data_IF_028039802547
#
_entry.id   IF_028039802547
#
_cell.length_a   1.000
_cell.length_b   1.000
_cell.length_c   1.000
_cell.angle_alpha   90.00
_cell.angle_beta   90.00
_cell.angle_gamma   90.00
#
_symmetry.space_group_name_H-M   'P 1'
#
loop_
_entity.id
_entity.type
_entity.pdbx_description
1 polymer ?
#
# COMPACT_ATOMS: atom_id res chain seq x y z
N UNK A 1 34.17 20.69 78.20
CA UNK A 1 34.95 20.59 76.56
C UNK A 1 35.38 19.50 75.96
N UNK A 2 34.76 18.97 75.57
CA UNK A 2 35.48 17.56 74.66
C UNK A 2 34.99 17.56 73.25
N UNK A 3 36.02 17.62 72.76
CA UNK A 3 36.15 17.20 71.31
C UNK A 3 36.38 16.21 71.02
N UNK A 4 35.38 15.32 70.03
CA UNK A 4 35.56 13.99 69.74
C UNK A 4 35.86 13.89 68.51
N UNK A 5 37.21 13.38 67.94
CA UNK A 5 37.55 13.12 66.72
C UNK A 5 36.88 11.81 66.05
N UNK A 6 36.52 12.16 64.59
CA UNK A 6 36.14 11.23 63.85
C UNK A 6 36.85 10.07 63.28
N UNK A 7 37.48 9.12 63.05
CA UNK A 7 38.31 8.31 62.57
C UNK A 7 37.50 7.92 61.17
N UNK A 8 38.31 8.09 60.37
CA UNK A 8 37.78 8.00 58.76
C UNK A 8 38.63 6.27 58.36
N UNK A 9 38.11 5.30 58.20
CA UNK A 9 37.65 3.86 57.86
C UNK A 9 38.13 4.20 56.34
N UNK A 10 39.35 4.08 55.36
CA UNK A 10 39.07 4.30 54.22
C UNK A 10 39.21 2.36 53.55
N UNK A 11 38.17 2.12 52.75
CA UNK A 11 38.03 0.78 52.23
C UNK A 11 38.22 1.26 50.38
N UNK A 12 39.73 0.59 50.43
CA UNK A 12 39.57 1.02 49.09
C UNK A 12 38.93 -0.38 48.57
N UNK A 13 38.40 -0.26 47.44
CA UNK A 13 37.46 -1.20 47.19
C UNK A 13 38.28 -1.53 45.52
N UNK A 14 38.89 -2.50 45.19
CA UNK A 14 39.72 -2.48 43.96
C UNK A 14 38.73 -3.71 43.17
N UNK A 15 38.29 -2.60 41.98
CA UNK A 15 38.15 -2.73 41.22
C UNK A 15 38.41 -3.55 39.79
N UNK A 16 38.29 -4.87 39.75
CA UNK A 16 38.80 -5.94 38.46
C UNK A 16 37.74 -5.69 37.77
N UNK A 17 38.16 -5.20 36.93
CA UNK A 17 37.35 -4.70 35.39
C UNK A 17 37.49 -6.13 34.86
N UNK A 18 36.83 -7.26 34.75
CA UNK A 18 36.44 -8.37 33.70
C UNK A 18 36.49 -7.40 32.51
N UNK A 19 37.80 -7.54 31.38
CA UNK A 19 37.86 -7.45 30.06
C UNK A 19 37.31 -8.94 29.84
N UNK A 20 36.20 -8.65 29.11
CA UNK A 20 35.05 -9.75 28.49
C UNK A 20 35.66 -9.50 27.23
N UNK A 21 36.34 -9.43 26.22
CA UNK A 21 36.41 -9.17 24.86
C UNK A 21 34.90 -9.94 24.68
N UNK A 22 34.06 -9.14 24.06
CA UNK A 22 33.03 -9.06 23.57
C UNK A 22 33.46 -8.68 22.01
N UNK A 23 33.21 -10.03 21.55
CA UNK A 23 33.37 -10.43 20.01
C UNK A 23 31.93 -9.67 19.06
N UNK A 24 32.87 -9.24 18.91
CA UNK A 24 31.82 -8.12 17.84
C UNK A 24 31.57 -8.97 17.01
N UNK A 25 30.61 -10.12 16.71
CA UNK A 25 29.91 -10.97 16.11
C UNK A 25 29.03 -9.84 15.46
N UNK A 26 28.63 -9.44 14.36
CA UNK A 26 28.03 -8.73 13.40
C UNK A 26 26.18 -8.87 14.28
N UNK A 27 26.08 -7.85 14.89
CA UNK A 27 24.40 -7.93 15.75
C UNK A 27 23.56 -7.53 14.64
N UNK A 28 22.93 -8.79 14.83
CA UNK A 28 21.10 -9.27 13.90
C UNK A 28 20.64 -7.72 13.96
N UNK A 29 20.85 -7.32 12.58
CA UNK A 29 19.46 -6.50 12.61
C UNK A 29 18.32 -6.79 12.40
N UNK A 30 17.22 -6.27 13.87
CA UNK A 30 15.66 -6.36 13.55
C UNK A 30 14.87 -4.93 12.80
N UNK A 31 14.13 -5.75 12.25
CA UNK A 31 14.01 -4.71 11.19
C UNK A 31 12.17 -4.69 11.19
N UNK A 32 11.31 -3.49 11.76
CA UNK A 32 10.27 -3.48 11.65
C UNK A 32 9.28 -3.55 10.27
N UNK A 33 8.51 -3.80 10.05
CA UNK A 33 7.64 -3.93 8.97
C UNK A 33 6.17 -3.91 9.27
N UNK A 34 5.26 -2.88 8.40
CA UNK A 34 3.58 -2.72 8.54
C UNK A 34 3.21 -2.62 7.67
N UNK A 35 1.89 -2.94 8.09
CA UNK A 35 0.63 -2.62 7.04
C UNK A 35 -0.98 -2.77 7.57
N UNK A 36 -1.58 -2.14 6.77
CA UNK A 36 -2.69 -1.83 6.96
C UNK A 36 -3.80 -3.22 7.12
N UNK A 37 -3.78 -4.39 6.46
CA UNK A 37 -4.58 -5.26 5.73
C UNK A 37 -4.39 -6.54 7.05
N UNK A 38 -5.27 -7.38 7.29
CA UNK A 38 -5.33 -8.48 8.16
C UNK A 38 -4.56 -9.33 8.13
N UNK A 39 -4.47 -10.31 9.26
CA UNK A 39 -3.08 -11.43 9.40
C UNK A 39 -3.20 -12.27 8.02
N UNK A 40 -4.47 -12.44 7.64
CA UNK A 40 -4.98 -14.01 6.73
C UNK A 40 -4.70 -13.12 5.26
N UNK A 41 -4.72 -12.00 5.02
CA UNK A 41 -4.45 -11.02 3.93
C UNK A 41 -2.76 -11.53 3.14
N UNK A 42 -3.31 -11.48 1.71
CA UNK A 42 -2.44 -12.05 0.92
C UNK A 42 -0.92 -11.08 1.07
N UNK A 43 -1.02 -9.98 1.18
CA UNK A 43 0.08 -9.31 1.69
C UNK A 43 0.86 -9.72 2.81
N UNK A 44 0.16 -10.05 3.80
CA UNK A 44 0.66 -10.54 5.29
C UNK A 44 1.45 -11.99 4.59
N UNK A 45 1.05 -13.01 3.86
CA UNK A 45 1.57 -13.96 3.26
C UNK A 45 2.47 -13.41 2.81
N UNK A 46 2.81 -12.63 1.86
CA UNK A 46 3.77 -12.08 0.95
C UNK A 46 5.47 -11.39 1.57
N UNK A 47 4.87 -10.42 2.93
CA UNK A 47 5.83 -9.46 3.55
C UNK A 47 6.37 -10.49 4.29
N UNK A 48 5.28 -12.12 4.94
CA UNK A 48 6.27 -12.99 6.09
C UNK A 48 7.16 -13.84 4.78
N UNK A 49 6.79 -14.30 3.58
CA UNK A 49 7.70 -14.77 2.30
C UNK A 49 8.85 -14.12 2.43
N UNK A 50 8.88 -12.65 2.51
CA UNK A 50 10.12 -11.64 2.25
C UNK A 50 10.84 -11.57 3.71
N UNK A 51 10.10 -11.71 4.34
CA UNK A 51 11.05 -11.76 6.11
C UNK A 51 11.28 -13.17 6.03
N UNK A 52 11.21 -14.18 5.77
CA UNK A 52 11.94 -15.79 5.29
C UNK A 52 12.76 -15.49 5.27
N UNK A 53 12.79 -15.10 4.04
CA UNK A 53 13.89 -15.42 2.47
C UNK A 53 15.27 -14.47 3.19
N UNK A 54 14.63 -13.23 3.43
CA UNK A 54 15.81 -12.00 3.98
C UNK A 54 16.35 -12.38 5.53
N UNK A 55 16.29 -13.87 6.05
CA UNK A 55 16.68 -13.87 7.39
C UNK A 55 17.39 -15.19 7.08
N UNK A 56 17.22 -15.86 5.89
CA UNK A 56 17.69 -17.03 5.59
C UNK A 56 18.81 -17.28 4.93
N UNK A 57 18.90 -15.43 4.19
CA UNK A 57 20.11 -15.31 3.17
C UNK A 57 20.68 -14.30 3.79
N UNK A 58 20.53 -13.31 5.75
CA UNK A 58 21.52 -12.81 6.41
C UNK A 58 21.17 -12.96 7.86
N UNK A 59 22.22 -11.94 8.22
CA UNK A 59 21.38 -11.82 9.67
C UNK A 59 20.20 -10.81 10.41
N UNK A 60 19.56 -10.67 9.03
CA UNK A 60 18.64 -9.84 9.55
C UNK A 60 17.06 -10.28 10.08
N UNK A 61 16.61 -9.75 10.93
CA UNK A 61 15.14 -10.19 11.40
C UNK A 61 14.92 -9.62 11.37
N UNK A 62 12.56 -10.26 11.81
CA UNK A 62 11.89 -8.94 11.27
C UNK A 62 10.42 -8.84 12.55
N UNK A 63 9.86 -8.05 12.81
CA UNK A 63 9.02 -8.06 13.06
C UNK A 63 7.74 -7.48 12.22
N UNK A 64 6.52 -8.02 12.16
CA UNK A 64 5.28 -7.89 11.04
C UNK A 64 4.45 -6.91 11.71
N UNK A 65 3.49 -6.11 11.67
CA UNK A 65 2.89 -5.38 12.25
C UNK A 65 1.39 -5.37 11.24
N UNK A 66 0.80 -6.10 11.62
CA UNK A 66 -0.57 -5.89 10.35
C UNK A 66 -1.71 -5.53 11.27
N UNK A 67 -2.99 -5.09 10.58
CA UNK A 67 -4.32 -4.63 11.32
C UNK A 67 -4.25 -3.29 11.11
N UNK A 68 -3.05 -2.42 10.47
CA UNK A 68 -2.75 -1.22 11.12
C UNK A 68 -2.34 -0.62 12.45
N UNK A 69 -2.15 -1.61 13.05
CA UNK A 69 -1.37 -1.12 14.36
C UNK A 69 -0.80 0.05 14.34
N UNK A 70 -0.07 0.38 13.50
CA UNK A 70 1.34 1.08 13.51
C UNK A 70 0.44 2.85 12.84
N UNK A 71 -0.84 2.85 12.19
CA UNK A 71 -1.96 4.04 11.72
C UNK A 71 -2.34 3.40 10.38
N UNK A 72 -2.70 4.27 9.46
CA UNK A 72 -3.16 4.03 8.39
C UNK A 72 -1.27 5.03 7.15
N UNK A 73 -2.04 4.76 5.92
CA UNK A 73 -1.16 4.82 4.73
C UNK A 73 -0.24 5.90 5.25
N UNK A 74 -1.16 7.26 5.29
CA UNK A 74 0.00 8.79 5.53
C UNK A 74 0.67 8.43 6.69
N UNK A 75 0.29 7.84 8.15
CA UNK A 75 0.77 7.59 9.32
C UNK A 75 2.32 7.02 8.87
N UNK A 76 1.92 5.87 8.59
CA UNK A 76 3.28 4.56 8.15
C UNK A 76 3.93 4.92 7.36
N UNK A 77 3.74 5.94 6.05
CA UNK A 77 5.16 6.75 5.58
C UNK A 77 5.63 7.63 6.52
N UNK A 78 5.15 8.61 7.08
CA UNK A 78 5.68 8.99 7.81
C UNK A 78 6.61 8.49 8.81
N UNK A 79 6.39 7.37 9.73
CA UNK A 79 6.97 6.77 10.48
C UNK A 79 8.48 5.98 9.88
N UNK A 80 8.46 5.66 8.67
CA UNK A 80 9.18 5.03 7.39
C UNK A 80 9.97 6.63 6.95
N UNK A 81 9.80 7.55 6.73
CA UNK A 81 10.13 8.72 6.45
C UNK A 81 11.05 8.97 7.53
N UNK A 82 10.62 8.77 8.50
CA UNK A 82 11.57 9.19 10.21
C UNK A 82 12.54 8.35 10.35
N UNK A 83 12.81 7.49 10.32
CA UNK A 83 13.34 5.84 10.31
C UNK A 83 12.78 5.37 11.23
N UNK A 84 11.69 5.44 12.42
CA UNK A 84 11.30 5.11 13.33
C UNK A 84 10.61 3.61 12.64
N UNK A 85 9.98 3.43 11.67
CA UNK A 85 9.64 2.15 10.94
C UNK A 85 10.58 1.82 9.57
N UNK A 86 10.95 0.74 9.41
CA UNK A 86 11.84 -0.08 8.60
C UNK A 86 11.50 0.24 7.07
N UNK A 87 10.18 -1.01 7.31
CA UNK A 87 9.34 -1.03 5.83
C UNK A 87 8.35 -0.84 5.85
N UNK A 88 7.53 -0.63 4.85
CA UNK A 88 5.66 -0.42 5.60
C UNK A 88 5.58 -0.72 3.69
N UNK A 89 4.05 -1.58 3.97
CA UNK A 89 3.12 -1.72 2.99
C UNK A 89 2.49 -0.56 2.38
N UNK A 90 2.01 0.34 1.86
CA UNK A 90 1.23 1.14 1.46
C UNK A 90 0.58 1.05 -0.57
N UNK A 91 -0.61 1.68 -0.43
CA UNK A 91 -1.41 1.84 -1.12
C UNK A 91 -0.35 3.20 -2.13
N UNK A 92 -0.26 2.80 -3.14
CA UNK A 92 0.57 3.91 -4.45
C UNK A 92 -0.22 5.00 -4.53
N UNK A 93 -1.58 4.97 -4.14
CA UNK A 93 -2.29 6.11 -4.08
C UNK A 93 -1.85 7.18 -2.74
N UNK A 94 -1.55 6.99 -1.67
CA UNK A 94 -0.92 7.43 -0.71
C UNK A 94 0.68 7.98 -1.08
N UNK A 95 1.36 7.98 -1.90
CA UNK A 95 2.75 8.23 -2.27
C UNK A 95 2.25 9.88 -3.17
N UNK A 96 1.31 9.30 -3.72
CA UNK A 96 0.95 11.31 -4.76
C UNK A 96 1.47 12.36 -3.88
N UNK A 97 0.98 12.13 -2.80
CA UNK A 97 1.03 13.57 -1.86
C UNK A 97 2.64 14.23 -1.75
N UNK A 98 3.97 12.66 -1.51
CA UNK A 98 5.29 12.96 -1.57
C UNK A 98 6.01 13.40 -3.22
N UNK A 99 5.06 12.65 -4.37
CA UNK A 99 5.67 13.04 -5.52
C UNK A 99 4.38 12.56 -6.74
N UNK A 100 4.39 13.68 -7.34
CA UNK A 100 2.94 13.26 -8.10
C UNK A 100 3.41 12.40 -9.72
N UNK A 101 4.23 12.11 -9.39
CA UNK A 101 4.65 10.88 -10.76
C UNK A 101 3.94 9.88 -10.47
N UNK A 102 3.71 9.46 -8.98
CA UNK A 102 3.02 8.49 -8.69
C UNK A 102 1.21 8.04 -8.82
N UNK A 103 1.08 9.41 -9.45
CA UNK A 103 -0.36 10.18 -9.87
C UNK A 103 -0.73 8.84 -11.06
N UNK A 104 0.01 8.39 -11.61
CA UNK A 104 -0.12 7.21 -12.68
C UNK A 104 -0.85 5.82 -12.28
N UNK A 105 -0.27 5.71 -11.13
CA UNK A 105 -0.84 4.48 -10.74
C UNK A 105 -2.49 4.43 -10.59
N UNK A 106 -2.65 5.35 -10.21
CA UNK A 106 -4.35 6.14 -10.20
C UNK A 106 -5.00 6.55 -11.07
N UNK A 107 -4.50 6.48 -12.42
CA UNK A 107 -4.64 7.34 -13.32
C UNK A 107 -6.04 6.04 -13.74
N UNK A 108 -7.38 6.80 -13.63
CA UNK A 108 -8.66 5.74 -14.35
C UNK A 108 -8.06 5.24 -16.04
N UNK A 109 -8.35 3.63 -15.90
CA UNK A 109 -7.94 3.63 -17.20
C UNK A 109 -6.54 3.19 -17.90
N UNK A 110 -5.53 3.59 -17.26
CA UNK A 110 -4.11 3.51 -17.56
C UNK A 110 -3.78 2.35 -17.68
N UNK A 111 -4.39 0.94 -16.83
CA UNK A 111 -4.63 -0.44 -17.22
C UNK A 111 -5.46 -0.66 -17.67
N UNK A 112 -5.01 -1.46 -19.33
CA UNK A 112 -6.62 -1.95 -19.95
C UNK A 112 -6.92 -3.42 -19.74
N UNK A 113 -5.78 -4.11 -19.18
CA UNK A 113 -5.74 -5.40 -18.70
C UNK A 113 -4.76 -5.86 -17.91
N UNK A 114 -5.26 -6.98 -16.92
CA UNK A 114 -4.31 -7.57 -15.62
C UNK A 114 -2.84 -7.62 -16.50
N UNK A 115 -2.76 -8.13 -17.35
CA UNK A 115 -1.38 -8.82 -17.99
C UNK A 115 -0.57 -7.70 -18.31
N UNK A 116 -1.42 -6.15 -19.10
CA UNK A 116 -0.55 -5.06 -19.08
C UNK A 116 -0.09 -4.46 -17.71
N UNK A 117 -1.26 -4.37 -17.15
CA UNK A 117 -0.70 -4.22 -15.59
C UNK A 117 0.37 -4.82 -15.00
N UNK A 118 0.53 -6.35 -14.88
CA UNK A 118 1.98 -6.92 -14.28
C UNK A 118 2.98 -6.64 -15.61
N UNK A 119 2.59 -6.55 -17.00
CA UNK A 119 3.98 -6.36 -17.30
C UNK A 119 4.76 -4.93 -17.51
N UNK A 120 3.76 -4.02 -17.37
CA UNK A 120 4.27 -2.51 -16.60
C UNK A 120 4.74 -2.88 -15.32
N UNK A 121 3.98 -3.48 -14.39
CA UNK A 121 4.83 -3.31 -12.84
C UNK A 121 6.18 -4.47 -12.42
N UNK A 122 6.83 -5.34 -13.55
CA UNK A 122 7.84 -5.91 -13.44
C UNK A 122 8.59 -5.60 -14.19
N UNK A 123 7.90 -4.78 -15.77
CA UNK A 123 9.24 -4.83 -16.50
C UNK A 123 9.36 -3.05 -17.22
N UNK A 124 8.36 -2.24 -16.92
CA UNK A 124 8.71 -0.72 -16.77
C UNK A 124 9.89 -0.01 -16.52
N UNK A 125 11.07 0.70 -16.65
CA UNK A 125 11.67 1.54 -16.54
C UNK A 125 11.54 2.49 -15.97
N UNK A 126 9.99 2.65 -16.37
CA UNK A 126 9.69 3.98 -15.42
C UNK A 126 8.74 3.86 -13.86
N UNK A 127 8.61 2.40 -14.35
CA UNK A 127 8.03 2.19 -12.57
C UNK A 127 9.13 2.09 -11.80
N UNK A 128 10.49 2.12 -12.33
CA UNK A 128 11.53 1.85 -11.27
C UNK A 128 12.43 3.19 -11.01
N UNK A 129 12.12 4.27 -11.76
CA UNK A 129 12.46 5.44 -11.41
C UNK A 129 11.32 6.36 -10.48
N UNK A 130 10.26 5.95 -10.82
CA UNK A 130 9.66 6.48 -10.22
C UNK A 130 8.82 6.12 -8.50
N UNK A 131 9.55 4.39 -8.37
CA UNK A 131 9.86 3.39 -6.98
C UNK A 131 10.90 5.02 -6.59
N UNK A 132 12.17 5.11 -6.85
CA UNK A 132 13.04 5.37 -6.65
C UNK A 132 13.11 6.88 -6.39
N UNK A 133 12.33 7.88 -6.82
CA UNK A 133 11.73 9.17 -6.79
C UNK A 133 11.63 9.65 -5.52
N UNK A 134 11.38 9.11 -4.49
CA UNK A 134 11.50 9.62 -2.96
C UNK A 134 12.21 9.47 -2.48
N UNK A 135 13.59 8.79 -2.11
CA UNK A 135 15.13 8.74 -1.65
C UNK A 135 15.36 9.51 -1.17
N UNK A 136 15.66 10.78 -2.02
CA UNK A 136 15.95 12.08 -1.13
C UNK A 136 15.05 12.53 0.13
N UNK A 137 14.07 11.94 -0.41
CA UNK A 137 12.98 12.41 0.90
C UNK A 137 12.71 11.60 2.18
N UNK A 138 14.07 10.34 2.24
CA UNK A 138 13.72 9.48 2.93
C UNK A 138 13.24 8.42 3.24
N UNK A 139 12.78 8.02 2.23
CA UNK A 139 12.22 6.72 1.54
C UNK A 139 12.59 6.46 0.24
N UNK A 140 11.93 5.26 -0.16
CA UNK A 140 11.52 4.60 -1.49
C UNK A 140 10.78 3.31 -1.48
N UNK A 141 10.47 2.95 -3.02
CA UNK A 141 9.63 1.57 -2.96
C UNK A 141 10.91 0.69 -3.12
N UNK A 142 10.76 -0.41 -3.06
CA UNK A 142 11.61 -1.76 -2.82
C UNK A 142 10.81 -3.01 -3.58
N UNK A 143 9.71 -3.03 -3.77
CA UNK A 143 8.45 -3.72 -4.62
C UNK A 143 7.07 -3.22 -4.35
N UNK A 144 6.70 -4.29 -4.80
CA UNK A 144 4.86 -4.07 -4.76
C UNK A 144 4.32 -5.43 -4.73
N UNK A 145 2.84 -5.34 -4.45
CA UNK A 145 1.91 -6.20 -4.54
C UNK A 145 0.26 -6.08 -5.60
N UNK A 146 0.00 -6.82 -6.23
CA UNK A 146 -1.72 -7.01 -6.60
C UNK A 146 -2.38 -6.14 -6.06
N UNK A 147 -3.28 -5.87 -5.91
CA UNK A 147 -4.93 -5.40 -5.41
C UNK A 147 -5.67 -5.38 -6.02
N UNK A 148 -5.65 -6.05 -7.17
CA UNK A 148 -6.39 -6.39 -8.28
C UNK A 148 -7.34 -4.96 -8.63
N UNK A 149 -8.61 -5.23 -9.28
CA UNK A 149 -9.14 -3.47 -9.95
C UNK A 149 -10.26 -3.53 -9.07
N UNK A 150 -10.02 -2.06 -9.07
CA UNK A 150 -10.54 -1.25 -8.42
C UNK A 150 -12.80 -1.11 -9.02
N UNK A 151 -13.26 -1.20 -8.75
CA UNK A 151 -14.54 -0.80 -8.86
C UNK A 151 -15.66 -0.17 -7.74
N UNK A 152 -16.71 0.19 -8.60
CA UNK A 152 -17.45 1.03 -7.46
C UNK A 152 -18.88 0.36 -6.75
N UNK A 153 -18.81 -0.02 -5.64
CA UNK A 153 -20.24 -0.27 -4.65
C UNK A 153 -20.99 0.75 -4.18
N UNK A 154 -21.55 0.12 -3.61
CA UNK A 154 -23.19 1.07 -2.82
C UNK A 154 -23.71 0.34 -2.13
N UNK A 155 -24.73 1.31 -0.92
CA UNK A 155 -25.49 0.62 -0.19
C UNK A 155 -26.81 0.88 -1.02
N UNK A 156 -26.77 1.09 -2.01
CA UNK A 156 -28.32 1.30 -3.30
C UNK A 156 -28.14 0.04 -3.67
N UNK A 157 -29.27 -0.25 -3.69
CA UNK A 157 -29.74 -1.52 -5.08
C UNK A 157 -29.46 -0.77 -6.71
N UNK A 158 -29.14 -1.71 -7.47
CA UNK A 158 -28.67 -1.46 -9.28
C UNK A 158 -27.35 -1.18 -9.26
N UNK A 159 -26.86 -1.65 -10.39
CA UNK A 159 -25.71 -0.71 -11.16
C UNK A 159 -25.73 0.88 -11.10
N UNK A 160 -24.41 0.94 -11.11
CA UNK A 160 -23.90 2.43 -11.49
C UNK A 160 -23.45 2.18 -12.93
N UNK A 161 -24.62 2.60 -14.11
CA UNK A 161 -24.12 2.26 -15.18
C UNK A 161 -23.24 3.02 -16.14
N UNK A 162 -23.40 4.56 -15.63
CA UNK A 162 -22.63 5.61 -16.47
C UNK A 162 -22.97 6.78 -15.14
N UNK A 163 -21.99 7.99 -15.65
CA UNK A 163 -21.97 9.42 -14.22
C UNK A 163 -23.64 9.80 -13.90
N UNK A 164 -24.13 9.37 -14.68
CA UNK A 164 -25.74 9.89 -14.16
C UNK A 164 -26.37 9.16 -12.68
N UNK A 165 -25.71 8.31 -12.43
CA UNK A 165 -25.87 7.29 -11.35
C UNK A 165 -25.32 7.39 -10.12
N UNK A 166 -23.67 8.23 -10.55
CA UNK A 166 -23.26 8.97 -9.20
C UNK A 166 -23.75 9.97 -9.22
N UNK A 167 -24.58 10.75 -9.35
CA UNK A 167 -25.08 11.79 -9.39
C UNK A 167 -25.47 12.17 -8.00
N UNK A 168 -24.89 13.12 -7.16
CA UNK A 168 -25.24 13.31 -5.99
C UNK A 168 -25.12 12.33 -5.17
N UNK A 169 -24.35 10.89 -4.94
CA UNK A 169 -23.65 9.69 -4.03
C UNK A 169 -22.34 10.71 -3.54
N UNK A 170 -22.37 10.39 -2.28
CA UNK A 170 -21.26 10.38 -1.62
C UNK A 170 -20.18 9.37 -1.70
N UNK A 171 -19.29 9.09 -2.47
CA UNK A 171 -18.74 8.00 -2.75
C UNK A 171 -16.95 8.18 -1.73
N UNK A 172 -17.10 7.06 -0.93
CA UNK A 172 -15.50 7.50 -0.48
C UNK A 172 -14.50 6.85 -0.94
N UNK A 173 -13.09 7.89 -1.24
CA UNK A 173 -11.82 7.72 -1.76
C UNK A 173 -10.96 7.32 -0.89
N UNK A 174 -9.47 6.79 -1.66
CA UNK A 174 -8.32 7.11 -0.88
C UNK A 174 -7.92 8.59 -0.91
N UNK A 175 -7.16 9.13 0.29
CA UNK A 175 -6.71 10.39 0.26
C UNK A 175 -5.34 10.65 -0.96
N UNK A 176 -6.39 10.38 -1.96
CA UNK A 176 -5.60 10.76 -3.65
C UNK A 176 -6.19 11.80 -4.45
N UNK A 177 -5.13 13.16 -4.87
CA UNK A 177 -5.73 13.75 -5.63
C UNK A 177 -6.73 13.27 -6.91
N UNK A 178 -5.81 11.95 -7.52
CA UNK A 178 -6.53 11.56 -8.89
C UNK A 178 -7.55 10.82 -8.44
N UNK A 179 -7.58 10.07 -7.25
CA UNK A 179 -9.07 9.17 -6.89
C UNK A 179 -9.83 10.03 -6.78
N UNK A 180 -10.14 11.62 -5.73
CA UNK A 180 -11.23 12.54 -5.53
C UNK A 180 -11.26 12.55 -6.95
N UNK A 181 -10.24 13.60 -8.10
CA UNK A 181 -10.51 13.97 -9.22
C UNK A 181 -11.33 13.18 -10.33
N UNK A 182 -11.13 11.93 -10.29
CA UNK A 182 -11.32 10.55 -10.90
C UNK A 182 -12.87 10.59 -10.83
N UNK A 183 -13.28 10.31 -9.00
CA UNK A 183 -14.81 10.24 -8.80
C UNK A 183 -15.74 11.46 -9.01
N UNK A 184 -15.06 12.69 -9.14
CA UNK A 184 -15.61 14.21 -9.52
C UNK A 184 -16.10 13.83 -10.75
N UNK A 185 -14.68 13.02 -11.90
CA UNK A 185 -15.32 13.50 -13.52
C UNK A 185 -15.98 12.34 -13.85
N UNK A 186 -16.71 10.95 -12.89
CA UNK A 186 -17.64 10.17 -13.00
C UNK A 186 -18.63 10.47 -12.18
N UNK A 187 -19.18 12.10 -11.94
CA UNK A 187 -20.17 12.08 -11.27
C UNK A 187 -20.52 12.35 -9.98
N UNK A 188 -19.98 11.51 -9.48
CA UNK A 188 -20.29 11.48 -7.62
C UNK A 188 -19.80 12.86 -6.88
N UNK A 189 -19.67 12.26 -5.75
CA UNK A 189 -18.98 13.22 -4.90
C UNK A 189 -17.81 12.44 -3.98
N UNK A 190 -17.29 12.64 -4.26
CA UNK A 190 -15.69 12.07 -3.56
C UNK A 190 -15.47 12.42 -2.48
N UNK A 191 -15.35 11.30 -1.40
CA UNK A 191 -15.53 12.07 0.24
C UNK A 191 -14.03 11.35 0.55
N UNK A 192 -12.66 11.94 0.90
CA UNK A 192 -11.68 11.16 0.79
C UNK A 192 -11.54 10.84 2.43
N UNK A 193 -11.29 9.58 2.55
CA UNK A 193 -10.90 9.14 4.51
C UNK A 193 -10.31 7.72 4.21
N UNK A 194 -10.07 7.27 5.41
CA UNK A 194 -8.52 6.34 5.70
C UNK A 194 -10.22 4.97 5.14
N UNK A 195 -8.98 3.88 4.82
CA UNK A 195 -9.88 2.49 4.77
C UNK A 195 -10.67 1.90 5.82
N UNK A 196 -9.78 1.81 7.31
CA UNK A 196 -10.95 1.73 8.38
C UNK A 196 -11.53 2.36 8.65
N UNK A 197 -12.16 3.66 8.76
CA UNK A 197 -13.06 4.78 8.44
C UNK A 197 -14.29 4.38 7.54
N UNK A 198 -14.32 3.38 6.61
CA UNK A 198 -15.22 3.11 5.42
C UNK A 198 -16.54 2.18 5.75
N UNK A 199 -16.18 1.43 6.46
CA UNK A 199 -16.96 0.80 7.36
C UNK A 199 -18.31 1.34 8.15
N UNK A 200 -17.70 2.25 8.64
CA UNK A 200 -18.45 3.14 9.89
C UNK A 200 -19.07 4.08 9.11
N UNK A 201 -18.29 4.82 8.01
CA UNK A 201 -18.85 5.88 7.00
C UNK A 201 -19.88 5.23 6.01
N UNK A 202 -20.30 4.01 5.46
CA UNK A 202 -20.70 3.26 4.93
C UNK A 202 -22.21 3.19 6.00
N UNK A 203 -21.96 2.27 7.30
CA UNK A 203 -23.14 1.63 8.18
C UNK A 203 -23.77 3.20 8.89
N UNK A 204 -23.26 4.33 9.06
CA UNK A 204 -23.63 5.82 9.14
C UNK A 204 -23.97 6.93 8.65
N UNK A 205 -24.37 5.92 6.89
CA UNK A 205 -24.75 7.00 5.76
C UNK A 205 -23.90 8.30 5.95
N UNK A 206 -22.89 8.46 6.16
CA UNK A 206 -21.60 9.28 5.96
C UNK A 206 -21.69 9.30 4.55
N UNK A 207 -21.49 8.08 4.13
CA UNK A 207 -20.89 8.03 2.77
C UNK A 207 -22.17 7.09 2.30
N UNK A 208 -22.49 6.95 0.76
CA UNK A 208 -23.45 6.05 0.03
C UNK A 208 -22.47 5.18 -1.20
N UNK A 209 -21.23 4.82 -0.79
CA UNK A 209 -20.64 4.26 -1.54
C UNK A 209 -19.42 4.23 -1.65
N UNK A 210 -18.52 3.24 -1.73
CA UNK A 210 -16.93 3.38 -2.03
C UNK A 210 -16.41 2.94 -3.15
N UNK A 211 -15.33 2.45 -3.44
CA UNK A 211 -14.34 2.10 -4.72
C UNK A 211 -13.43 1.53 -3.88
N UNK A 212 -13.55 0.05 -4.25
CA UNK A 212 -12.46 -1.16 -4.13
C UNK A 212 -12.05 -2.12 -4.87
N UNK A 213 -11.44 -3.30 -4.58
CA UNK A 213 -11.63 -4.80 -5.49
C UNK A 213 -12.79 -4.93 -4.62
N UNK A 214 -12.89 -6.95 -4.76
CA UNK A 214 -14.07 -7.23 -4.17
C UNK A 214 -13.74 -7.83 -2.73
N UNK A 215 -12.63 -7.83 -2.49
CA UNK A 215 -11.52 -8.90 -0.81
C UNK A 215 -12.45 -7.98 0.06
N UNK A 216 -12.49 -6.01 0.05
CA UNK A 216 -13.27 -5.58 0.85
C UNK A 216 -14.49 -5.90 1.41
N UNK A 217 -15.10 -6.44 0.60
CA UNK A 217 -16.76 -7.06 0.78
C UNK A 217 -16.37 -7.51 1.83
N UNK A 218 -15.91 -8.61 2.21
CA UNK A 218 -15.82 -9.88 3.20
C UNK A 218 -14.80 -9.33 4.66
N UNK A 219 -13.30 -8.90 3.94
CA UNK A 219 -12.56 -8.89 4.84
C UNK A 219 -12.57 -7.53 5.64
N UNK A 220 -13.11 -6.42 4.98
CA UNK A 220 -13.45 -5.28 5.80
C UNK A 220 -14.98 -4.90 6.12
N UNK A 221 -15.86 -6.18 5.72
CA UNK A 221 -17.01 -6.26 6.12
C UNK A 221 -18.07 -5.41 5.55
N UNK A 222 -17.80 -4.77 4.31
CA UNK A 222 -18.20 -3.94 3.92
C UNK A 222 -19.73 -4.06 3.31
N UNK A 223 -19.73 -5.54 2.93
CA UNK A 223 -20.79 -6.39 1.91
C UNK A 223 -22.00 -6.65 3.47
N UNK A 224 -21.57 -6.15 4.32
CA UNK A 224 -22.63 -6.17 5.52
C UNK A 224 -24.00 -5.04 5.18
N UNK A 225 -23.57 -3.98 4.53
CA UNK A 225 -23.83 -2.79 4.85
C UNK A 225 -24.18 -2.04 2.75
N UNK A 226 -23.17 -2.47 2.47
CA UNK A 226 -23.21 -2.91 0.62
C UNK A 226 -24.41 -3.68 0.00
N UNK A 227 -25.33 -3.32 -0.98
CA UNK A 227 -26.37 -4.05 -1.66
C UNK A 227 -25.83 -4.13 -2.77
N UNK A 228 -24.44 -3.51 -3.66
CA UNK A 228 -24.48 -3.61 -5.16
C UNK A 228 -22.80 -3.40 -5.26
N UNK A 229 -22.04 -4.32 -6.10
CA UNK A 229 -21.00 -4.25 -7.10
C UNK A 229 -20.64 -3.86 -8.02
N UNK A 230 -20.72 -2.83 -8.85
CA UNK A 230 -20.02 -2.49 -10.46
C UNK A 230 -19.11 -2.47 -10.69
N UNK A 231 -18.99 -3.45 -11.48
CA UNK A 231 -17.71 -3.49 -12.26
C UNK A 231 -17.09 -2.40 -12.94
N UNK A 232 -16.98 -1.59 -12.90
CA UNK A 232 -16.51 -0.56 -13.57
C UNK A 232 -14.97 -0.75 -13.59
N UNK A 233 -14.50 -1.12 -12.85
CA UNK A 233 -13.02 -1.74 -13.37
C UNK A 233 -11.67 0.05 -13.43
N UNK A 234 -11.68 0.45 -13.07
CA UNK A 234 -12.20 2.07 -13.21
C UNK A 234 -10.33 2.42 -12.77
N UNK A 235 -9.50 1.61 -12.16
CA UNK A 235 -8.02 1.46 -11.35
C UNK A 235 -7.93 0.42 -11.19
N UNK A 236 -6.21 0.04 -11.30
CA UNK A 236 -5.49 -1.03 -10.57
C UNK A 236 -4.44 -0.26 -9.86
N UNK A 237 -4.57 -0.30 -8.85
CA UNK A 237 -4.06 0.53 -7.97
C UNK A 237 -3.14 -0.12 -7.38
N UNK A 238 -1.04 -0.51 -7.55
CA UNK A 238 -0.49 -1.34 -6.62
C UNK A 238 -0.49 -1.12 -5.13
N UNK A 239 -0.05 -1.83 -4.24
CA UNK A 239 0.09 -1.75 -2.93
C UNK A 239 1.54 -1.99 -2.73
N UNK A 240 2.31 -0.77 -2.76
CA UNK A 240 3.55 -0.72 -2.78
C UNK A 240 4.43 -0.65 -1.52
N UNK A 241 5.74 -1.74 -1.61
CA UNK A 241 6.19 -1.86 -0.42
C UNK A 241 7.93 -0.90 -0.53
N UNK A 242 7.60 0.08 0.83
CA UNK A 242 8.49 1.23 0.69
C UNK A 242 9.08 1.03 2.12
N UNK A 243 11.14 1.42 2.15
CA UNK A 243 11.82 1.33 3.06
C UNK A 243 12.64 3.09 3.16
N UNK A 244 12.81 2.81 4.58
CA UNK A 244 13.30 3.70 5.08
C UNK A 244 14.83 3.64 4.58
N UNK A 245 15.22 5.19 3.94
CA UNK A 245 16.27 5.53 3.25
C UNK A 245 17.83 5.03 4.61
N UNK A 246 17.54 6.10 5.19
CA UNK A 246 18.59 5.54 7.13
C UNK A 246 18.76 4.28 6.94
N UNK A 247 17.33 3.39 6.94
CA UNK A 247 17.63 1.57 7.40
C UNK A 247 18.11 1.14 6.20
N UNK A 248 17.82 1.35 4.82
CA UNK A 248 18.42 1.10 3.71
C UNK A 248 20.34 1.36 3.40
N UNK A 249 20.24 2.45 3.83
CA UNK A 249 21.79 2.81 3.53
C UNK A 249 22.51 2.30 5.14
N UNK A 250 21.97 1.66 6.18
CA UNK A 250 23.00 1.11 7.22
C UNK A 250 23.04 -0.53 6.86
N UNK A 251 22.45 -1.09 5.91
CA UNK A 251 22.49 -2.21 5.67
C UNK A 251 23.76 -2.55 4.46
N UNK A 252 24.50 -3.78 4.70
CA UNK A 252 25.13 -4.19 3.69
C UNK A 252 24.47 -4.45 2.44
N UNK A 253 25.52 -4.89 1.56
CA UNK A 253 25.52 -5.50 0.33
C UNK A 253 24.30 -7.06 0.19
N UNK A 254 24.64 -7.85 1.23
CA UNK A 254 24.12 -9.14 1.59
C UNK A 254 23.05 -9.03 1.60
N UNK A 255 22.46 -7.90 3.13
CA UNK A 255 21.34 -7.68 3.31
C UNK A 255 20.53 -7.04 2.76
N UNK A 256 20.71 -5.90 1.66
CA UNK A 256 20.36 -5.82 0.60
C UNK A 256 19.49 -6.44 0.08
N UNK A 257 20.75 -7.25 -1.07
CA UNK A 257 20.34 -8.36 -1.99
C UNK A 257 19.41 -9.43 -1.15
N UNK A 258 19.43 -10.25 -0.04
CA UNK A 258 18.14 -10.81 0.49
C UNK A 258 16.96 -9.91 0.78
N UNK A 259 17.26 -8.96 0.80
CA UNK A 259 15.64 -7.98 0.95
C UNK A 259 14.81 -8.05 -0.23
N UNK A 260 15.50 -7.66 -1.88
CA UNK A 260 14.96 -7.61 -2.76
C UNK A 260 14.62 -8.98 -3.34
N UNK A 261 15.48 -10.41 -3.45
CA UNK A 261 15.43 -11.51 -3.39
C UNK A 261 13.92 -11.73 -2.71
N UNK A 262 13.95 -11.28 -1.43
CA UNK A 262 12.82 -11.89 -0.52
C UNK A 262 11.48 -11.01 -1.12
N UNK A 263 11.65 -10.16 -1.87
CA UNK A 263 10.59 -9.25 -1.95
C UNK A 263 10.08 -9.78 -3.70
N UNK A 264 10.82 -9.94 -4.33
CA UNK A 264 10.42 -11.30 -5.22
C UNK A 264 9.53 -12.40 -4.79
N UNK A 265 10.27 -13.24 -4.13
CA UNK A 265 9.24 -14.69 -3.64
C UNK A 265 8.17 -13.68 -2.90
N UNK A 266 8.48 -13.35 -2.13
CA UNK A 266 6.88 -12.46 -1.41
C UNK A 266 5.99 -12.08 -2.23
N UNK A 267 6.06 -11.37 -3.51
CA UNK A 267 5.22 -11.18 -4.41
C UNK A 267 4.70 -12.39 -4.86
N UNK A 268 5.39 -13.50 -5.28
CA UNK A 268 5.14 -14.91 -5.90
C UNK A 268 4.42 -15.44 -4.50
N UNK A 269 4.64 -15.68 -3.28
CA UNK A 269 3.49 -16.28 -2.91
C UNK A 269 2.40 -15.79 -2.53
N UNK A 270 2.70 -14.11 -2.64
CA UNK A 270 0.88 -12.89 -2.60
C UNK A 270 -0.21 -13.86 -3.45
N UNK A 271 0.60 -13.56 -4.74
CA UNK A 271 0.03 -14.31 -6.18
C UNK A 271 -0.96 -15.61 -6.52
N UNK A 272 0.31 -16.51 -5.73
CA UNK A 272 -0.18 -17.58 -5.68
C UNK A 272 -1.38 -17.88 -4.63
N UNK A 273 -1.71 -17.15 -3.93
CA UNK A 273 -3.11 -16.94 -2.94
C UNK A 273 -4.04 -16.14 -3.31
N UNK A 274 -3.58 -14.78 -4.09
CA UNK A 274 -4.70 -13.94 -4.45
C UNK A 274 -5.64 -14.20 -4.96
N UNK A 275 -5.85 -15.01 -6.27
CA UNK A 275 -6.94 -15.18 -7.21
C UNK A 275 -8.07 -16.30 -6.42
N UNK A 276 -7.37 -17.16 -5.68
CA UNK A 276 -8.05 -17.80 -4.63
C UNK A 276 -9.04 -16.99 -3.75
N UNK A 277 -8.75 -15.83 -3.14
CA UNK A 277 -8.89 -15.11 -2.46
C UNK A 277 -10.40 -14.52 -2.46
N UNK A 278 -9.99 -13.43 -4.11
CA UNK A 278 -10.65 -12.86 -4.91
C UNK A 278 -12.14 -13.68 -4.82
N UNK A 279 -12.08 -14.98 -5.50
CA UNK A 279 -13.00 -15.73 -5.57
C UNK A 279 -14.12 -16.14 -4.31
N UNK A 280 -13.27 -16.61 -3.21
CA UNK A 280 -14.08 -16.65 -2.03
C UNK A 280 -14.62 -15.49 -1.61
N UNK A 281 -14.00 -14.10 -1.63
CA UNK A 281 -14.64 -13.24 -1.13
C UNK A 281 -15.74 -12.69 -2.31
N UNK A 282 -15.82 -13.14 -3.66
CA UNK A 282 -16.90 -12.75 -4.10
C UNK A 282 -17.87 -13.54 -3.79
N UNK A 283 -17.99 -14.76 -3.55
CA UNK A 283 -18.83 -15.92 -3.15
C UNK A 283 -19.51 -15.66 -1.81
N UNK A 284 -18.12 -15.12 -1.49
CA UNK A 284 -19.27 -14.76 0.49
C UNK A 284 -19.96 -13.41 0.41
N UNK A 285 -19.72 -12.51 -0.26
CA UNK A 285 -20.01 -11.04 -0.62
C UNK A 285 -21.73 -11.49 -0.77
N UNK A 286 -21.90 -12.63 -2.34
CA UNK A 286 -23.10 -13.06 -2.75
C UNK A 286 -23.89 -13.79 -1.19
N UNK A 287 -22.96 -14.21 -0.56
CA UNK A 287 -23.95 -14.72 0.67
C UNK A 287 -24.59 -13.92 1.80
N UNK A 288 -23.91 -12.75 1.44
CA UNK A 288 -24.32 -11.21 2.29
C UNK A 288 -25.19 -10.79 1.78
N UNK A 289 -25.83 -10.88 0.03
CA UNK A 289 -26.76 -10.33 -0.69
C UNK A 289 -26.20 -9.31 -1.66
N UNK A 290 -24.84 -8.80 -1.63
CA UNK A 290 -24.25 -8.21 -2.66
C UNK A 290 -24.75 -8.79 -3.85
N UNK A 291 -25.21 -7.77 -5.04
CA UNK A 291 -25.29 -8.17 -6.13
C UNK A 291 -24.45 -7.62 -7.19
N UNK A 292 -23.85 -8.57 -7.70
CA UNK A 292 -22.72 -8.01 -8.81
C UNK A 292 -23.14 -7.59 -10.22
N UNK A 293 -22.41 -6.78 -10.68
CA UNK A 293 -22.99 -6.34 -12.47
C UNK A 293 -22.02 -5.47 -12.96
N UNK A 294 -21.99 -6.61 -14.02
CA UNK A 294 -21.19 -6.05 -15.70
C UNK A 294 -21.79 -5.08 -16.81
N UNK A 295 -20.97 -3.87 -16.66
CA UNK A 295 -21.76 -2.77 -17.50
C UNK A 295 -20.37 -2.64 -18.35
N UNK A 296 -21.24 -1.89 -19.49
CA UNK A 296 -20.14 -1.09 -20.32
C UNK A 296 -19.48 0.01 -20.44
N UNK A 297 -18.37 0.21 -19.73
CA UNK A 297 -17.50 1.23 -19.28
C UNK A 297 -17.23 2.48 -20.09
N UNK A 298 -17.91 2.35 -21.19
CA UNK A 298 -17.85 3.48 -22.19
C UNK A 298 -17.58 5.03 -21.59
N UNK A 299 -18.80 5.33 -20.41
CA UNK A 299 -19.08 6.62 -20.55
C UNK A 299 -18.46 6.78 -19.11
N UNK A 300 -18.05 6.00 -18.69
CA UNK A 300 -16.94 6.12 -17.31
C UNK A 300 -15.36 6.57 -17.99
N UNK A 301 -15.31 5.59 -19.24
CA UNK A 301 -13.43 6.05 -19.81
C UNK A 301 -13.63 7.17 -20.36
N UNK A 302 -14.49 7.66 -21.06
CA UNK A 302 -15.28 9.09 -22.19
C UNK A 302 -14.96 10.08 -20.57
N UNK A 303 -15.75 9.93 -19.64
CA UNK A 303 -15.85 10.53 -18.47
C UNK A 303 -14.40 11.62 -17.90
N UNK A 304 -13.47 10.31 -17.66
CA UNK A 304 -11.97 10.88 -17.04
C UNK A 304 -11.14 10.57 -17.89
N UNK A 305 -11.51 11.14 -19.50
CA UNK A 305 -10.97 11.11 -20.68
C UNK A 305 -10.00 12.55 -20.10
N UNK A 306 -9.90 12.99 -19.59
CA UNK A 306 -9.29 14.65 -19.58
C UNK A 306 -8.34 14.81 -18.28
N UNK A 307 -8.66 13.67 -17.26
CA UNK A 307 -7.35 13.50 -16.17
C UNK A 307 -6.01 12.58 -16.93
N UNK A 308 -6.43 12.00 -18.01
CA UNK A 308 -5.27 11.65 -18.41
C UNK A 308 -4.56 12.16 -19.05
N UNK A 309 -4.59 13.78 -20.32
CA UNK A 309 -4.55 14.27 -20.73
C UNK A 309 -3.90 15.33 -20.41
N UNK A 310 -4.59 16.05 -18.60
CA UNK A 310 -4.25 16.73 -17.99
C UNK A 310 -2.65 16.28 -17.22
N UNK A 311 -2.48 15.23 -17.14
CA UNK A 311 -1.44 14.52 -16.31
C UNK A 311 -0.14 14.23 -17.11
N UNK A 312 -0.87 13.61 -18.60
CA UNK A 312 0.63 14.20 -18.89
C UNK A 312 0.90 15.87 -19.76
N UNK A 313 0.14 16.64 -19.53
CA UNK A 313 0.14 18.02 -20.13
C UNK A 313 1.27 18.83 -18.78
N UNK A 314 1.36 18.21 -17.52
CA UNK A 314 2.05 18.34 -16.46
C UNK A 314 3.61 18.62 -16.52
N UNK A 315 3.96 17.62 -17.12
CA UNK A 315 5.40 17.47 -17.25
C UNK A 315 5.84 16.60 -18.52
N UNK A 316 6.85 16.52 -19.39
CA UNK A 316 7.80 15.75 -20.36
C UNK A 316 7.80 14.31 -19.47
N UNK A 317 8.13 14.20 -18.29
CA UNK A 317 8.10 13.12 -17.50
C UNK A 317 6.66 12.17 -17.45
N UNK A 318 5.68 13.02 -16.86
CA UNK A 318 4.62 12.32 -16.85
C UNK A 318 4.42 11.66 -18.01
N UNK A 319 3.95 12.33 -19.28
CA UNK A 319 3.84 12.08 -20.61
C UNK A 319 4.75 11.04 -20.84
N UNK A 320 6.12 11.04 -20.92
CA UNK A 320 6.95 9.96 -21.11
C UNK A 320 6.24 8.60 -20.21
N UNK A 321 6.36 8.57 -19.17
CA UNK A 321 5.74 7.41 -18.06
C UNK A 321 4.35 6.95 -18.83
N UNK A 322 3.37 7.99 -19.20
CA UNK A 322 2.41 7.22 -19.63
C UNK A 322 2.20 6.46 -21.38
N UNK A 323 3.79 7.21 -22.11
CA UNK A 323 3.89 6.07 -23.32
C UNK A 323 4.22 4.56 -22.70
N UNK A 324 5.27 5.26 -22.09
CA UNK A 324 6.00 3.64 -21.51
C UNK A 324 4.38 2.67 -21.00
N UNK A 325 3.80 3.11 -20.34
CA UNK A 325 2.85 2.29 -19.82
C UNK A 325 1.97 1.43 -20.91
N UNK A 326 1.29 2.76 -22.00
CA UNK A 326 0.60 2.21 -23.07
C UNK A 326 1.86 1.20 -24.20
N UNK A 327 2.84 1.27 -23.69
CA UNK A 327 3.77 0.20 -24.67
C UNK A 327 3.71 -0.64 -24.07
N UNK A 328 3.28 -1.23 -23.47
CA UNK A 328 3.12 -2.59 -22.81
C UNK A 328 1.40 -3.03 -23.24
N UNK A 329 0.46 -1.95 -23.84
CA UNK A 329 -0.84 -2.39 -24.44
C UNK A 329 -0.37 -2.97 -25.73
N UNK A 330 0.06 -4.74 -25.76
CA UNK A 330 0.00 -5.72 -26.77
C UNK A 330 0.60 -5.62 -27.96
N UNK A 331 1.16 -6.51 -28.03
CA UNK A 331 1.83 -6.98 -29.13
C UNK A 331 1.14 -8.26 -28.90
#
# INVERSE_FOLDING_TARGET
MAAAGLAAVGASLSLTGCSGSVSNGPSSKHLLVAHGHSEVHPVNVGLKKMAEVASAESDLTFSIYPNGQLGDNAAMIQLVKAGVLDIAKVSASSMEQFNSAYAIFSMPYVFESSEQYFAVMNQSEAVQEIFKSTYDQGFFAIGWFDSGSRSIYTTKDGPCEGPADLKGLKIRTQDSPTSIAMIRAMGGSATPMSGGETYTGLQQGIIDGAENNETVLVQDGHGEVCKSYTYTQHQMVPDIVIISTETWESLDETEQSAIINGMTQGNEAHEAVWQDLVQENIDGAKEMGVQFYTIDKTAFIEATQSLRDEFCAESADNARYYEDFLSYVQA
#
